data_IF_326513534899
#
_entry.id   IF_326513534899
#
_cell.length_a   1.000
_cell.length_b   1.000
_cell.length_c   1.000
_cell.angle_alpha   90.00
_cell.angle_beta   90.00
_cell.angle_gamma   90.00
#
_symmetry.space_group_name_H-M   'P 1'
#
loop_
_entity.id
_entity.type
_entity.pdbx_description
1 polymer ?
#
# COMPACT_ATOMS: atom_id res chain seq x y z
N UNK A 1 6.46 -7.06 -5.22
CA UNK A 1 6.04 -6.20 -6.10
C UNK A 1 4.61 -6.17 -5.89
N UNK A 2 3.71 -5.13 -4.98
CA UNK A 2 2.44 -5.30 -4.84
C UNK A 2 1.49 -5.00 -6.06
N UNK A 3 1.51 -6.17 -6.50
CA UNK A 3 0.54 -6.12 -7.51
C UNK A 3 -1.07 -6.08 -6.57
N UNK A 4 -1.90 -5.17 -7.05
CA UNK A 4 -3.39 -5.37 -6.85
C UNK A 4 -3.98 -6.37 -7.50
N UNK A 5 -5.29 -6.57 -6.65
CA UNK A 5 -5.85 -7.81 -7.29
C UNK A 5 -7.12 -7.41 -8.95
N UNK A 6 -7.17 -8.28 -9.69
CA UNK A 6 -8.05 -7.72 -10.85
C UNK A 6 -9.33 -7.48 -10.23
N UNK A 7 -10.22 -7.01 -10.82
CA UNK A 7 -11.66 -6.75 -10.58
C UNK A 7 -12.71 -7.95 -10.90
N UNK A 8 -11.72 -8.77 -11.98
CA UNK A 8 -12.69 -10.58 -12.56
C UNK A 8 -13.01 -11.32 -11.47
N UNK A 9 -12.35 -11.16 -10.44
CA UNK A 9 -11.71 -12.10 -9.06
C UNK A 9 -13.08 -11.98 -8.38
N UNK A 10 -14.00 -11.12 -8.63
CA UNK A 10 -15.41 -10.89 -8.09
C UNK A 10 -15.83 -12.48 -8.31
N UNK A 11 -15.99 -12.81 -9.46
CA UNK A 11 -16.44 -14.53 -10.30
C UNK A 11 -16.25 -15.61 -9.73
N UNK A 12 -15.10 -15.20 -8.75
CA UNK A 12 -14.62 -16.66 -7.97
C UNK A 12 -15.33 -16.74 -6.44
N UNK A 13 -16.10 -15.95 -6.28
CA UNK A 13 -17.06 -15.98 -4.88
C UNK A 13 -18.24 -16.10 -4.91
N UNK A 14 -19.07 -16.46 -3.99
CA UNK A 14 -20.36 -16.69 -4.11
C UNK A 14 -21.34 -15.62 -4.08
N UNK A 15 -20.71 -14.79 -2.87
CA UNK A 15 -21.12 -13.92 -2.52
C UNK A 15 -19.99 -12.57 -2.40
N UNK A 16 -20.21 -11.44 -2.55
CA UNK A 16 -19.31 -10.90 -3.02
C UNK A 16 -19.52 -8.90 -1.99
N UNK A 17 -18.75 -8.32 -1.35
CA UNK A 17 -18.87 -7.47 -0.86
C UNK A 17 -17.96 -6.05 -1.31
N UNK A 18 -18.29 -5.09 -1.49
CA UNK A 18 -17.78 -3.84 -2.08
C UNK A 18 -17.21 -2.97 -0.80
N UNK A 19 -15.84 -2.58 -0.41
CA UNK A 19 -15.06 -1.89 0.78
C UNK A 19 -14.86 -0.42 -0.18
N UNK A 20 -15.72 0.44 -0.56
CA UNK A 20 -15.63 1.72 -1.05
C UNK A 20 -14.65 2.69 -0.04
N UNK A 21 -13.09 3.07 -0.44
CA UNK A 21 -13.08 3.81 0.60
C UNK A 21 -13.22 5.74 0.05
N UNK A 22 -13.24 6.06 1.35
CA UNK A 22 -13.82 6.98 1.45
C UNK A 22 -13.30 8.16 0.04
N UNK A 23 -12.33 8.06 -0.19
CA UNK A 23 -12.00 9.01 -1.43
C UNK A 23 -12.06 8.83 -2.93
N UNK A 24 -12.79 7.40 -2.99
CA UNK A 24 -13.64 7.44 -4.45
C UNK A 24 -14.92 8.14 -4.69
N UNK A 25 -15.65 8.69 -3.63
CA UNK A 25 -16.63 9.62 -3.74
C UNK A 25 -16.13 11.31 -4.31
N UNK A 26 -15.07 11.32 -4.48
CA UNK A 26 -14.33 12.68 -4.87
C UNK A 26 -13.73 12.27 -6.37
N UNK A 27 -13.39 10.94 -6.66
CA UNK A 27 -12.89 11.16 -8.28
C UNK A 27 -14.04 11.37 -9.29
N UNK A 28 -15.37 11.54 -9.29
CA UNK A 28 -16.40 11.88 -10.00
C UNK A 28 -16.67 13.06 -9.82
N UNK A 29 -17.03 13.59 -11.27
CA UNK A 29 -17.35 15.00 -11.61
C UNK A 29 -19.05 14.80 -11.53
N UNK A 30 -19.36 16.29 -10.82
CA UNK A 30 -20.89 16.50 -10.24
C UNK A 30 -21.84 15.61 -9.03
N UNK A 31 -20.45 14.75 -8.76
CA UNK A 31 -21.37 13.76 -7.80
C UNK A 31 -22.20 14.61 -6.88
N UNK A 32 -23.64 14.54 -6.50
CA UNK A 32 -24.91 14.91 -5.43
C UNK A 32 -24.53 14.27 -4.04
N UNK A 33 -24.69 12.93 -4.83
CA UNK A 33 -25.38 12.02 -3.65
C UNK A 33 -24.27 10.37 -3.61
N UNK A 34 -23.44 10.44 -2.67
CA UNK A 34 -23.03 9.20 -2.55
C UNK A 34 -23.74 7.80 -3.02
N UNK A 35 -24.97 7.45 -2.96
CA UNK A 35 -25.81 6.32 -3.66
C UNK A 35 -25.69 6.33 -4.51
N UNK A 36 -25.51 7.21 -5.32
CA UNK A 36 -24.99 6.72 -6.71
C UNK A 36 -23.95 6.51 -7.10
N UNK A 37 -23.10 5.96 -6.29
CA UNK A 37 -21.33 5.45 -6.35
C UNK A 37 -21.66 3.90 -5.67
N UNK A 38 -22.17 4.34 -4.74
CA UNK A 38 -23.19 2.84 -3.87
C UNK A 38 -24.08 2.10 -4.91
N UNK A 39 -25.06 2.66 -5.43
CA UNK A 39 -25.88 1.60 -6.44
C UNK A 39 -24.80 1.04 -7.54
N UNK A 40 -23.92 1.79 -7.97
CA UNK A 40 -23.34 1.65 -9.70
C UNK A 40 -22.51 0.20 -8.98
N UNK A 41 -22.04 0.29 -7.72
CA UNK A 41 -21.15 -0.93 -7.27
C UNK A 41 -22.01 -1.99 -7.04
N UNK A 42 -23.25 -1.88 -6.81
CA UNK A 42 -24.32 -3.24 -6.99
C UNK A 42 -24.23 -3.50 -8.62
N UNK A 43 -25.07 -2.64 -8.85
CA UNK A 43 -24.91 -2.62 -10.65
C UNK A 43 -24.13 -3.38 -11.71
N UNK A 44 -22.72 -2.84 -11.23
CA UNK A 44 -21.75 -3.23 -11.86
C UNK A 44 -21.15 -5.56 -11.18
N UNK A 45 -22.05 -5.50 -10.52
CA UNK A 45 -21.91 -7.27 -9.94
C UNK A 45 -21.48 -7.58 -8.34
N UNK A 46 -21.40 -6.34 -7.92
CA UNK A 46 -21.24 -7.19 -6.36
C UNK A 46 -22.42 -7.08 -5.60
N UNK A 47 -22.14 -8.26 -4.80
CA UNK A 47 -23.94 -8.27 -3.87
C UNK A 47 -24.04 -7.40 -2.77
N UNK A 48 -23.12 -7.06 -2.24
CA UNK A 48 -23.49 -5.99 -1.32
C UNK A 48 -21.88 -4.77 -1.23
N UNK A 49 -22.58 -3.66 -0.14
CA UNK A 49 -20.99 -3.09 -0.22
C UNK A 49 -21.42 -2.51 1.72
N UNK A 50 -20.04 -2.37 1.99
CA UNK A 50 -20.18 -1.71 3.22
C UNK A 50 -19.38 -0.64 2.99
N UNK A 51 -19.52 0.69 3.95
CA UNK A 51 -18.43 1.90 3.22
C UNK A 51 -16.97 1.73 4.30
N UNK A 52 -16.32 1.90 3.76
CA UNK A 52 -15.26 2.37 4.51
C UNK A 52 -15.61 3.67 5.42
N UNK A 53 -16.55 4.62 5.03
CA UNK A 53 -16.46 5.66 5.60
C UNK A 53 -17.35 5.81 7.13
N UNK A 54 -18.38 4.78 7.05
CA UNK A 54 -18.82 4.28 8.08
C UNK A 54 -18.23 3.41 9.20
N UNK A 55 -17.33 2.63 8.80
CA UNK A 55 -16.43 2.23 9.98
C UNK A 55 -15.35 3.14 10.53
N UNK A 56 -15.02 4.43 9.52
CA UNK A 56 -14.40 5.77 10.45
C UNK A 56 -14.55 6.25 11.37
N UNK A 57 -16.28 6.08 10.66
CA UNK A 57 -16.38 7.21 11.85
C UNK A 57 -16.93 6.18 13.13
N UNK A 58 -16.77 4.94 13.19
CA UNK A 58 -16.22 4.44 14.34
C UNK A 58 -14.93 4.00 15.07
N UNK A 59 -14.27 4.32 14.30
CA UNK A 59 -13.10 4.48 14.88
C UNK A 59 -12.41 6.04 14.94
N UNK A 60 -13.15 6.92 15.05
CA UNK A 60 -12.87 8.08 15.56
C UNK A 60 -13.61 7.70 16.59
N UNK A 61 -15.02 7.20 16.98
CA UNK A 61 -15.30 7.06 18.34
C UNK A 61 -14.43 6.40 18.99
N UNK A 62 -13.86 5.75 18.59
CA UNK A 62 -12.83 4.27 19.54
C UNK A 62 -11.24 5.33 19.93
N UNK A 63 -10.94 6.10 19.18
CA UNK A 63 -9.99 6.57 19.32
C UNK A 63 -10.08 8.00 20.20
N UNK A 64 -11.38 8.83 19.93
CA UNK A 64 -11.72 9.31 21.48
C UNK A 64 -11.87 9.07 22.34
N UNK A 65 -12.54 8.49 22.62
CA UNK A 65 -12.25 7.00 23.83
C UNK A 65 -11.04 6.60 24.61
N UNK A 66 -10.45 6.29 23.98
CA UNK A 66 -8.80 5.79 23.83
C UNK A 66 -7.68 6.97 24.33
N UNK A 67 -7.98 8.03 23.78
CA UNK A 67 -7.10 9.42 23.82
C UNK A 67 -7.61 9.81 25.71
N UNK A 68 -9.06 9.86 25.32
CA UNK A 68 -9.31 10.32 26.54
C UNK A 68 -9.38 9.73 28.04
N UNK A 69 -8.92 8.06 28.04
CA UNK A 69 -8.73 7.03 28.96
C UNK A 69 -6.85 7.43 29.03
N UNK A 70 -6.75 7.69 28.12
CA UNK A 70 -5.05 7.12 28.45
C UNK A 70 -3.98 8.78 27.88
N UNK A 71 -4.37 10.00 28.04
CA UNK A 71 -3.86 11.65 28.16
C UNK A 71 -2.65 11.43 28.66
N UNK A 72 -1.99 10.87 29.45
CA UNK A 72 -0.71 10.88 29.93
C UNK A 72 0.41 10.40 28.84
N UNK A 73 -0.32 9.27 28.26
CA UNK A 73 0.61 8.73 27.12
C UNK A 73 0.03 9.47 25.56
N UNK A 74 0.21 10.40 25.65
CA UNK A 74 0.04 11.82 24.23
C UNK A 74 1.61 12.44 23.98
N UNK A 75 1.58 12.64 22.84
CA UNK A 75 0.63 12.72 21.69
C UNK A 75 0.65 11.19 21.04
N UNK A 76 -0.78 10.64 20.43
CA UNK A 76 -1.06 9.56 19.85
C UNK A 76 -0.77 9.69 18.58
N UNK A 77 -0.24 8.87 17.74
CA UNK A 77 -0.17 8.86 16.16
C UNK A 77 -0.57 8.19 15.25
N UNK A 78 -1.48 8.44 14.56
CA UNK A 78 -2.34 7.43 13.57
C UNK A 78 -1.81 6.59 12.69
N UNK A 79 -2.76 5.17 12.78
CA UNK A 79 -1.85 4.27 12.45
C UNK A 79 -2.69 4.08 11.13
N UNK A 80 -3.65 4.64 10.39
CA UNK A 80 -4.38 4.67 9.15
C UNK A 80 -3.70 4.20 8.36
N UNK A 81 -3.07 5.29 7.87
CA UNK A 81 -1.77 5.07 6.61
C UNK A 81 -0.75 3.89 6.85
N UNK A 82 -0.94 2.59 6.07
CA UNK A 82 0.13 1.65 6.69
C UNK A 82 1.87 2.36 6.08
N UNK A 83 1.53 3.00 5.12
CA UNK A 83 3.02 3.58 4.87
C UNK A 83 3.57 4.46 5.79
N UNK A 84 2.81 5.08 6.55
CA UNK A 84 3.59 5.39 7.55
C UNK A 84 3.81 4.88 8.97
N UNK A 85 3.19 3.94 9.32
CA UNK A 85 3.56 3.25 10.01
C UNK A 85 4.51 1.91 10.14
N UNK A 86 4.96 1.62 8.87
CA UNK A 86 6.32 0.88 8.14
C UNK A 86 7.03 1.48 8.44
N UNK A 87 7.37 3.22 7.90
CA UNK A 87 8.46 4.02 8.05
C UNK A 87 8.46 4.15 9.63
N UNK A 88 7.77 4.19 10.66
CA UNK A 88 7.80 4.29 11.82
C UNK A 88 8.86 3.08 12.57
N UNK A 89 8.22 2.08 11.98
CA UNK A 89 8.93 0.21 12.20
C UNK A 89 9.97 0.41 11.77
N UNK A 90 11.03 1.16 10.85
CA UNK A 90 12.12 1.10 9.94
C UNK A 90 13.10 1.96 10.48
N UNK A 91 12.70 2.81 10.99
CA UNK A 91 13.39 4.70 10.52
C UNK A 91 13.05 5.61 12.32
N UNK A 92 12.10 5.38 12.67
CA UNK A 92 11.29 5.71 14.26
C UNK A 92 10.89 5.31 15.35
N UNK A 93 11.87 3.76 15.33
CA UNK A 93 11.31 2.71 16.20
C UNK A 93 11.20 3.54 18.23
N UNK A 94 11.43 4.47 18.24
CA UNK A 94 11.20 5.26 19.75
C UNK A 94 9.51 5.43 19.53
N UNK A 95 9.56 5.89 18.47
CA UNK A 95 7.82 6.01 18.40
C UNK A 95 6.77 5.21 18.05
N UNK A 96 7.28 3.74 18.20
CA UNK A 96 6.27 2.53 18.08
C UNK A 96 5.58 2.74 19.31
N UNK A 97 5.64 2.59 20.66
CA UNK A 97 4.90 3.29 22.10
C UNK A 97 3.82 4.51 21.58
N UNK A 98 4.28 4.91 21.14
CA UNK A 98 2.91 6.27 20.22
C UNK A 98 2.00 6.00 19.49
N UNK A 99 2.01 5.20 18.80
CA UNK A 99 0.97 4.59 17.60
C UNK A 99 -0.02 4.14 18.25
N UNK A 100 -1.13 4.88 17.89
CA UNK A 100 -2.63 4.33 18.87
C UNK A 100 -2.55 3.14 18.23
N UNK A 101 -3.34 2.34 19.40
CA UNK A 101 -3.63 0.91 19.01
C UNK A 101 -4.89 0.15 18.48
N UNK A 102 -5.55 1.14 17.72
CA UNK A 102 -6.78 0.45 16.94
C UNK A 102 -6.46 0.23 15.37
N UNK A 103 -7.57 -0.74 15.15
CA UNK A 103 -7.37 -1.54 13.70
C UNK A 103 -7.85 -0.27 13.18
N UNK A 104 -7.23 0.13 12.04
CA UNK A 104 -7.60 0.96 10.83
C UNK A 104 -9.25 0.52 10.20
N UNK A 105 -10.04 1.62 9.72
CA UNK A 105 -11.11 1.63 9.10
C UNK A 105 -11.27 0.35 8.45
N UNK A 106 -10.64 0.43 7.63
CA UNK A 106 -10.66 -0.78 6.27
C UNK A 106 -10.81 -2.22 7.01
N UNK A 107 -10.09 -2.43 7.89
CA UNK A 107 -10.02 -3.81 8.96
C UNK A 107 -11.28 -3.69 9.90
N UNK A 108 -11.84 -2.84 10.58
CA UNK A 108 -13.23 -2.71 10.52
C UNK A 108 -14.34 -2.90 9.73
N UNK A 109 -13.86 -2.38 8.85
CA UNK A 109 -15.59 -2.52 7.78
C UNK A 109 -15.30 -4.17 7.17
N UNK A 110 -13.99 -4.68 7.22
CA UNK A 110 -13.99 -5.49 6.45
C UNK A 110 -14.06 -7.19 7.21
N UNK A 111 -14.43 -7.07 8.54
CA UNK A 111 -14.49 -7.96 9.85
C UNK A 111 -16.65 -7.50 10.03
N UNK A 112 -16.76 -6.10 9.80
CA UNK A 112 -18.46 -5.87 9.54
C UNK A 112 -19.24 -6.78 8.50
N UNK A 113 -18.55 -6.31 7.66
CA UNK A 113 -19.12 -6.93 6.30
C UNK A 113 -19.18 -8.41 6.33
N UNK A 114 -18.10 -8.98 6.36
CA UNK A 114 -17.69 -10.30 6.65
C UNK A 114 -19.16 -10.93 7.53
N UNK A 115 -19.07 -10.54 9.25
CA UNK A 115 -20.25 -10.90 9.73
C UNK A 115 -21.57 -10.95 9.50
N UNK A 116 -22.19 -9.71 8.52
CA UNK A 116 -23.56 -9.32 7.97
C UNK A 116 -23.45 -10.33 7.09
N UNK A 117 -22.45 -11.00 6.00
CA UNK A 117 -22.90 -11.18 4.96
C UNK A 117 -22.59 -13.32 5.16
N UNK A 118 -22.43 -13.56 6.06
CA UNK A 118 -22.38 -14.89 6.82
C UNK A 118 -23.23 -14.92 7.20
N UNK A 119 -24.16 -13.77 8.16
CA UNK A 119 -25.59 -13.40 8.75
C UNK A 119 -26.71 -14.09 7.82
N UNK A 120 -26.60 -13.23 6.95
CA UNK A 120 -27.75 -12.84 5.71
C UNK A 120 -27.43 -13.96 4.66
N UNK A 121 -26.77 -14.53 4.35
CA UNK A 121 -26.25 -15.68 3.16
C UNK A 121 -25.90 -17.37 4.11
N UNK A 122 -26.14 -17.57 5.22
CA UNK A 122 -25.51 -18.58 5.99
C UNK A 122 -24.02 -19.11 4.86
N UNK A 123 -23.29 -18.36 4.19
CA UNK A 123 -22.20 -19.02 3.30
C UNK A 123 -21.28 -18.99 4.17
N UNK A 124 -20.47 -20.04 4.10
CA UNK A 124 -19.17 -19.72 4.97
C UNK A 124 -18.06 -18.84 4.22
N UNK A 125 -16.78 -18.29 5.42
CA UNK A 125 -15.93 -17.20 5.47
C UNK A 125 -15.70 -17.42 3.98
N UNK A 126 -15.02 -18.18 3.46
CA UNK A 126 -14.56 -18.70 1.97
C UNK A 126 -14.69 -18.71 1.40
N UNK A 127 -15.95 -18.59 0.85
CA UNK A 127 -17.31 -18.28 -0.22
C UNK A 127 -17.65 -16.95 -0.21
N UNK A 128 -17.53 -16.03 0.39
CA UNK A 128 -17.38 -14.75 0.85
C UNK A 128 -16.01 -14.00 0.47
N UNK A 129 -16.52 -12.81 -0.16
CA UNK A 129 -15.23 -12.33 -0.44
C UNK A 129 -15.37 -11.23 -0.52
N UNK A 130 -14.51 -10.53 -0.02
CA UNK A 130 -14.54 -8.73 0.96
C UNK A 130 -13.19 -8.07 -0.35
N UNK A 131 -13.48 -7.17 -1.14
CA UNK A 131 -12.90 -6.48 -2.09
C UNK A 131 -12.89 -4.94 -1.50
N UNK A 132 -11.45 -4.50 -1.09
CA UNK A 132 -11.51 -3.44 -1.05
C UNK A 132 -10.81 -2.09 -2.00
N UNK A 133 -11.93 -1.64 -2.50
CA UNK A 133 -11.28 -0.44 -3.62
C UNK A 133 -10.01 0.64 -3.04
N UNK A 134 -9.84 0.60 -3.19
CA UNK A 134 -8.05 0.96 -2.69
C UNK A 134 -7.19 2.29 -3.41
N UNK A 135 -7.71 3.54 -3.05
CA UNK A 135 -7.19 4.67 -3.92
C UNK A 135 -5.18 4.11 -3.36
N UNK A 136 -4.60 3.47 -2.14
CA UNK A 136 -3.44 3.10 -2.17
C UNK A 136 -2.45 1.86 -2.41
N UNK A 137 -1.28 1.69 -3.26
CA UNK A 137 -0.77 -0.06 -3.09
C UNK A 137 -0.20 -0.13 -1.99
N UNK A 138 -0.35 0.53 -0.63
CA UNK A 138 0.16 -0.02 0.52
C UNK A 138 -0.84 -0.56 1.22
N UNK A 139 -2.16 -0.08 0.78
CA UNK A 139 -3.11 -1.33 1.69
C UNK A 139 -3.82 -3.16 0.80
N UNK A 140 -2.93 -2.98 -0.42
CA UNK A 140 -2.60 -4.59 -1.23
C UNK A 140 -1.38 -5.04 -0.45
N UNK A 141 -0.76 -4.54 0.43
CA UNK A 141 0.15 -5.02 1.30
C UNK A 141 -0.05 -5.09 2.67
N UNK A 142 -1.43 -4.17 2.83
CA UNK A 142 -1.40 -4.40 3.94
C UNK A 142 -2.82 -5.56 4.48
N UNK A 143 -3.58 -5.51 3.38
CA UNK A 143 -4.17 -6.86 3.30
C UNK A 143 -3.59 -8.02 3.71
N UNK A 144 -2.64 -8.63 2.79
CA UNK A 144 -1.17 -9.66 2.92
C UNK A 144 -0.80 -9.91 3.81
N UNK A 145 -0.26 -8.60 4.46
CA UNK A 145 1.19 -8.40 5.20
C UNK A 145 0.46 -7.43 7.00
N UNK A 146 -0.94 -7.65 7.33
CA UNK A 146 -1.02 -6.66 8.08
C UNK A 146 -0.43 -6.04 9.26
N UNK A 147 -0.66 -4.98 9.49
CA UNK A 147 0.05 -4.42 10.61
C UNK A 147 -0.93 -4.38 11.80
N UNK A 148 -1.02 -4.69 13.21
CA UNK A 148 -1.65 -4.72 14.34
C UNK A 148 -2.75 -5.70 14.49
N UNK A 149 -2.80 -6.94 13.38
CA UNK A 149 -3.83 -8.08 13.37
C UNK A 149 -2.73 -9.25 12.39
N UNK A 150 -3.32 -10.36 12.82
CA UNK A 150 -2.70 -11.60 12.93
C UNK A 150 -3.07 -12.09 10.77
N UNK A 151 -4.25 -11.81 10.82
CA UNK A 151 -4.66 -12.14 9.63
C UNK A 151 -5.94 -11.05 9.25
N UNK A 152 -6.12 -10.36 7.98
CA UNK A 152 -6.18 -9.35 7.56
C UNK A 152 -7.64 -9.96 6.78
N UNK A 153 -8.91 -9.52 6.95
CA UNK A 153 -10.43 -9.93 6.65
C UNK A 153 -10.85 -9.08 5.40
N UNK A 154 -9.88 -9.01 4.80
CA UNK A 154 -9.55 -8.31 3.36
C UNK A 154 -9.41 -9.46 2.20
N UNK A 155 -10.31 -9.99 1.73
CA UNK A 155 -10.06 -11.01 0.42
C UNK A 155 -8.58 -10.65 -0.53
N UNK A 156 -9.10 -9.15 -1.35
CA UNK A 156 -8.87 -8.60 -2.93
C UNK A 156 -8.64 -7.22 -2.54
N UNK A 157 -7.96 -6.55 -2.98
CA UNK A 157 -7.68 -5.15 -3.28
C UNK A 157 -7.66 -4.39 -4.33
N UNK A 158 -8.55 -4.06 -5.05
CA UNK A 158 -8.50 -3.77 -6.16
C UNK A 158 -8.67 -2.47 -6.44
N UNK A 159 -7.96 -1.81 -7.66
CA UNK A 159 -7.51 -0.41 -7.69
C UNK A 159 -8.75 0.09 -8.07
N UNK A 160 -8.41 1.68 -7.57
CA UNK A 160 -9.72 2.52 -7.71
C UNK A 160 -9.62 2.79 -9.45
N UNK A 161 -8.62 3.49 -9.95
CA UNK A 161 -8.30 3.53 -11.46
C UNK A 161 -8.82 2.48 -12.71
N UNK A 162 -8.76 1.28 -12.36
CA UNK A 162 -9.36 0.64 -12.78
C UNK A 162 -10.90 0.07 -12.74
N UNK A 163 -11.76 0.29 -11.62
CA UNK A 163 -13.07 0.57 -10.79
C UNK A 163 -13.33 1.25 -12.09
N UNK A 164 -13.35 2.51 -11.83
CA UNK A 164 -13.13 3.85 -11.99
C UNK A 164 -14.22 4.02 -13.51
N UNK A 165 -13.67 3.22 -14.59
CA UNK A 165 -13.79 3.27 -15.69
C UNK A 165 -15.26 2.33 -15.75
N UNK A 166 -15.72 0.94 -15.12
CA UNK A 166 -16.68 0.58 -15.48
C UNK A 166 -17.57 1.10 -13.97
N UNK A 167 -16.99 1.80 -13.12
CA UNK A 167 -18.26 2.20 -12.23
C UNK A 167 -19.21 3.01 -13.25
N UNK A 168 -18.40 4.15 -14.01
CA UNK A 168 -19.38 5.06 -14.69
C UNK A 168 -20.56 4.62 -15.62
N UNK A 169 -20.06 3.66 -15.93
CA UNK A 169 -21.21 3.05 -16.96
C UNK A 169 -22.41 2.55 -16.11
N UNK A 170 -22.25 2.34 -15.02
CA UNK A 170 -23.13 1.66 -14.15
C UNK A 170 -24.02 3.04 -12.67
N UNK A 171 -23.15 4.20 -13.44
CA UNK A 171 -23.81 5.50 -12.65
C UNK A 171 -25.14 5.87 -13.45
N UNK A 172 -26.26 6.53 -12.35
CA UNK A 172 -27.14 7.04 -12.72
C UNK A 172 -27.30 8.50 -12.14
N UNK A 173 -27.74 9.96 -12.74
CA UNK A 173 -28.40 11.03 -12.19
C UNK A 173 -29.74 10.99 -12.34
N UNK A 174 -30.45 10.20 -12.38
CA UNK A 174 -31.89 9.96 -11.96
C UNK A 174 -32.44 9.30 -10.38
N UNK A 175 -31.84 10.10 -9.34
CA UNK A 175 -31.94 10.14 -7.80
C UNK A 175 -33.48 9.20 -7.60
N UNK A 176 -33.93 9.82 -8.54
CA UNK A 176 -35.23 8.75 -8.47
C UNK A 176 -35.37 7.07 -8.00
N UNK A 177 -34.28 6.73 -8.77
CA UNK A 177 -33.82 4.77 -9.07
C UNK A 177 -33.18 4.60 -7.96
N UNK A 178 -32.45 5.37 -6.99
CA UNK A 178 -31.67 5.12 -6.24
C UNK A 178 -32.11 4.66 -4.82
N UNK A 179 -31.45 3.44 -4.37
CA UNK A 179 -32.16 3.10 -2.94
C UNK A 179 -30.92 3.67 -2.06
N UNK A 180 -31.34 4.31 -0.58
CA UNK A 180 -30.60 4.81 0.16
C UNK A 180 -30.10 4.06 0.86
N UNK A 181 -28.89 3.12 0.15
CA UNK A 181 -27.88 2.77 1.42
C UNK A 181 -26.72 2.87 1.96
N UNK A 182 -26.08 4.57 1.70
CA UNK A 182 -25.37 5.20 2.52
C UNK A 182 -25.49 5.02 3.98
N UNK A 183 -24.46 4.82 4.60
CA UNK A 183 -24.34 4.71 6.21
C UNK A 183 -23.33 5.93 6.77
N UNK A 184 -22.99 6.50 5.98
CA UNK A 184 -21.84 7.34 6.14
C UNK A 184 -22.19 9.15 6.36
N UNK A 185 -21.81 9.05 7.21
CA UNK A 185 -21.62 11.32 7.17
C UNK A 185 -20.36 11.91 7.31
N UNK A 186 -20.17 13.33 7.17
CA UNK A 186 -18.94 14.06 6.82
C UNK A 186 -17.62 13.60 7.80
N UNK A 187 -18.08 12.84 8.95
CA UNK A 187 -16.80 12.28 9.53
C UNK A 187 -16.55 11.36 8.83
N UNK A 188 -17.20 10.67 8.35
CA UNK A 188 -16.81 9.52 7.65
C UNK A 188 -15.90 9.51 6.13
N UNK A 189 -16.47 10.42 5.47
CA UNK A 189 -16.10 10.42 4.22
C UNK A 189 -14.95 11.76 4.75
N UNK A 190 -15.02 12.51 5.38
CA UNK A 190 -13.60 13.54 5.83
C UNK A 190 -12.10 12.73 5.65
N UNK A 191 -11.86 11.82 6.20
CA UNK A 191 -11.21 10.79 6.24
C UNK A 191 -10.23 10.42 5.06
N UNK A 192 -11.38 10.87 3.84
CA UNK A 192 -10.53 11.11 2.25
C UNK A 192 -9.45 12.07 2.77
N UNK A 193 -9.30 12.84 3.35
CA UNK A 193 -8.59 14.51 2.80
C UNK A 193 -7.51 14.33 4.88
N UNK A 194 -6.36 15.00 3.83
CA UNK A 194 -5.27 15.41 5.10
C UNK A 194 -6.28 16.26 6.14
N UNK A 195 -5.97 15.80 7.46
CA UNK A 195 -6.76 16.24 8.87
C UNK A 195 -8.14 15.89 8.74
N UNK A 196 -8.52 15.12 7.75
CA UNK A 196 -9.96 14.52 7.77
C UNK A 196 -10.15 13.52 9.45
N UNK A 197 -9.65 12.81 9.43
CA UNK A 197 -9.24 11.66 11.03
C UNK A 197 -9.05 13.26 12.03
N UNK A 198 -8.90 13.53 11.96
CA UNK A 198 -8.57 14.65 13.04
C UNK A 198 -9.62 15.49 13.26
N UNK A 199 -10.00 16.00 12.61
CA UNK A 199 -11.37 16.51 12.59
C UNK A 199 -12.50 15.81 12.98
N UNK A 200 -12.11 14.37 12.97
CA UNK A 200 -12.92 13.70 13.60
C UNK A 200 -13.12 13.37 15.13
N UNK A 201 -12.00 13.59 15.02
CA UNK A 201 -11.66 13.66 17.08
C UNK A 201 -11.99 14.85 17.90
N UNK A 202 -12.69 16.11 16.91
CA UNK A 202 -13.48 17.09 18.16
C UNK A 202 -12.12 17.53 18.91
N UNK A 203 -11.45 17.76 18.52
CA UNK A 203 -9.98 18.14 19.60
C UNK A 203 -9.18 18.95 18.65
N UNK A 204 -8.59 20.73 19.22
CA UNK A 204 -8.03 21.39 18.61
C UNK A 204 -6.42 21.28 18.37
N UNK A 205 -6.36 20.01 19.52
CA UNK A 205 -4.46 19.67 19.78
C UNK A 205 -4.24 18.40 18.73
N UNK A 206 -4.03 18.90 17.59
CA UNK A 206 -3.59 17.56 17.15
C UNK A 206 -2.52 18.53 16.00
N UNK A 207 -1.79 17.84 15.18
CA UNK A 207 -1.26 18.03 13.91
C UNK A 207 -1.43 17.45 13.01
N UNK A 208 -1.72 17.72 11.53
CA UNK A 208 -2.07 16.99 10.59
C UNK A 208 -1.09 17.09 9.10
N UNK A 209 -0.79 16.41 8.93
CA UNK A 209 0.27 16.81 7.75
C UNK A 209 0.25 15.43 6.72
N UNK A 210 0.23 15.58 5.57
CA UNK A 210 0.31 14.80 4.52
C UNK A 210 1.58 15.13 3.87
N UNK A 211 2.09 14.26 2.84
CA UNK A 211 3.44 14.07 1.66
C UNK A 211 4.22 13.82 2.43
N UNK A 212 5.13 12.43 1.89
CA UNK A 212 5.80 11.56 2.46
C UNK A 212 7.09 12.49 3.17
N UNK A 213 7.52 13.71 2.15
CA UNK A 213 8.90 14.10 3.01
C UNK A 213 8.48 15.04 3.85
N UNK A 214 7.28 15.51 3.97
CA UNK A 214 6.84 16.32 5.17
C UNK A 214 6.43 15.09 7.00
N UNK A 215 5.80 14.56 5.95
CA UNK A 215 5.65 13.31 7.47
C UNK A 215 7.18 13.15 7.84
N UNK A 216 8.04 12.35 7.81
CA UNK A 216 9.33 12.23 7.61
C UNK A 216 10.12 13.48 8.77
N UNK A 217 9.89 14.93 8.41
CA UNK A 217 10.39 15.63 8.95
C UNK A 217 9.59 15.78 10.22
N UNK A 218 8.57 15.88 10.27
CA UNK A 218 7.24 15.48 11.73
C UNK A 218 7.86 14.72 12.41
N UNK A 219 8.26 13.36 11.64
CA UNK A 219 8.57 12.17 12.69
C UNK A 219 9.88 12.66 13.31
N UNK A 220 10.48 13.02 12.54
CA UNK A 220 12.13 13.07 13.34
C UNK A 220 11.61 14.73 14.37
N UNK A 221 11.10 15.66 13.59
CA UNK A 221 10.30 16.24 15.07
C UNK A 221 9.80 16.00 16.43
N UNK A 222 9.45 15.04 16.26
CA UNK A 222 8.11 14.34 17.02
C UNK A 222 9.08 13.42 18.18
N UNK A 223 10.30 13.09 17.31
CA UNK A 223 11.24 11.92 18.25
C UNK A 223 12.27 12.81 19.04
N UNK A 224 12.54 14.16 18.24
CA UNK A 224 12.96 14.72 18.97
C UNK A 224 12.47 16.09 20.19
N UNK A 225 11.42 15.45 20.45
CA UNK A 225 10.56 16.09 21.39
C UNK A 225 10.57 17.76 21.50
N UNK A 226 10.01 18.21 19.89
CA UNK A 226 10.19 19.35 19.53
C UNK A 226 8.41 20.06 19.70
N UNK A 227 7.71 19.12 19.38
CA UNK A 227 6.15 19.39 20.09
C UNK A 227 5.85 18.89 21.25
N UNK A 228 4.93 20.28 21.78
CA UNK A 228 4.44 20.52 23.19
C UNK A 228 2.54 20.04 22.88
N UNK A 229 1.84 19.83 24.21
CA UNK A 229 0.53 19.89 24.19
C UNK A 229 -0.55 19.11 22.79
N UNK A 230 0.53 18.35 21.87
CA UNK A 230 -0.76 17.75 20.89
C UNK A 230 -0.92 16.31 21.86
N UNK A 231 -2.51 15.90 21.04
CA UNK A 231 -3.08 15.15 21.90
C UNK A 231 -2.83 13.82 20.67
N UNK A 232 -3.31 14.28 19.34
CA UNK A 232 -3.00 13.14 18.25
C UNK A 232 -2.17 13.93 17.34
N UNK A 233 -1.69 13.04 16.35
CA UNK A 233 -0.64 13.41 15.00
C UNK A 233 -1.41 12.53 13.96
N UNK A 234 -1.83 13.12 12.97
CA UNK A 234 -1.88 12.61 12.10
C UNK A 234 -1.53 12.69 10.83
N UNK A 235 -0.93 11.56 10.10
CA UNK A 235 0.23 11.88 8.70
C UNK A 235 -0.30 10.85 7.83
N UNK A 236 -0.10 11.49 6.64
CA UNK A 236 -0.60 10.97 5.44
C UNK A 236 0.82 10.50 4.48
N UNK A 237 0.83 9.62 3.87
CA UNK A 237 1.53 9.96 3.16
C UNK A 237 1.87 10.72 1.66
N UNK A 238 0.56 10.28 1.49
CA UNK A 238 -0.03 11.12 -0.28
C UNK A 238 -0.03 12.33 0.43
N UNK A 239 -0.24 13.35 -0.52
CA UNK A 239 -0.66 15.02 -1.00
C UNK A 239 -1.53 15.12 -0.93
N UNK A 240 -2.72 15.71 -0.04
CA UNK A 240 -3.93 16.01 0.09
C UNK A 240 -4.56 14.69 0.98
N UNK A 241 -3.74 13.90 1.43
CA UNK A 241 -4.73 12.51 2.18
C UNK A 241 -4.74 11.63 1.30
N UNK A 242 -5.67 10.99 1.66
CA UNK A 242 -6.23 9.08 0.69
C UNK A 242 -6.68 10.00 -0.54
N UNK A 243 -7.15 10.89 -0.72
CA UNK A 243 -7.74 11.52 -2.42
C UNK A 243 -6.33 11.56 -3.19
N UNK A 244 -5.37 11.88 -2.54
CA UNK A 244 -4.27 11.70 -3.48
C UNK A 244 -2.96 10.67 -3.51
N UNK A 245 -3.92 9.57 -3.51
CA UNK A 245 -3.57 8.34 -3.57
C UNK A 245 -2.88 7.60 -4.84
N UNK A 246 -1.58 6.71 -5.11
CA UNK A 246 -1.02 6.65 -6.12
C UNK A 246 -2.07 5.57 -7.42
N UNK A 247 -3.30 5.38 -6.99
CA UNK A 247 -4.02 4.74 -7.67
C UNK A 247 -5.45 4.88 -7.81
N UNK A 248 -5.36 6.64 -7.69
CA UNK A 248 -6.48 7.44 -7.55
C UNK A 248 -6.70 7.92 -9.06
N UNK A 249 -7.68 8.52 -9.88
CA UNK A 249 -7.99 9.00 -10.95
C UNK A 249 -7.75 10.61 -11.14
N UNK A 250 -8.59 11.34 -10.44
CA UNK A 250 -8.50 12.45 -9.74
C UNK A 250 -7.56 13.66 -9.42
N UNK A 251 -6.89 14.49 -9.94
CA UNK A 251 -6.13 15.47 -9.32
C UNK A 251 -6.41 15.73 -7.91
N UNK A 252 -5.57 15.92 -6.46
CA UNK A 252 -5.27 15.65 -5.55
C UNK A 252 -6.31 16.91 -4.84
N UNK A 253 -6.06 17.86 -5.74
CA UNK A 253 -6.68 18.97 -5.20
C UNK A 253 -8.13 18.94 -5.27
N UNK A 254 -8.45 18.85 -6.78
CA UNK A 254 -10.04 18.87 -7.27
C UNK A 254 -10.66 17.56 -6.43
N UNK A 255 -10.23 16.70 -6.02
CA UNK A 255 -10.78 15.54 -5.13
C UNK A 255 -10.58 16.40 -3.95
N UNK A 256 -9.83 16.77 -3.44
CA UNK A 256 -9.97 17.69 -1.90
C UNK A 256 -11.28 18.74 -2.03
N UNK A 257 -11.68 19.57 -3.32
CA UNK A 257 -12.12 20.54 -3.22
C UNK A 257 -13.96 20.22 -3.27
N UNK A 258 -13.51 18.90 -4.29
CA UNK A 258 -14.97 18.02 -4.20
C UNK A 258 -15.63 17.29 -2.89
N UNK A 259 -14.72 16.85 -2.07
CA UNK A 259 -15.18 16.26 -0.94
C UNK A 259 -15.45 17.53 0.00
N UNK A 260 -15.10 18.88 0.15
CA UNK A 260 -15.80 20.00 0.74
C UNK A 260 -17.12 20.13 0.50
N UNK A 261 -17.68 19.91 -0.98
CA UNK A 261 -18.93 20.49 -1.51
C UNK A 261 -19.65 19.23 -1.30
N UNK A 262 -19.58 17.98 -1.08
CA UNK A 262 -20.11 16.91 -0.73
C UNK A 262 -20.45 16.74 1.00
N UNK A 263 -19.35 17.35 1.77
CA UNK A 263 -19.81 17.41 3.33
C UNK A 263 -20.63 18.37 3.55
N UNK A 264 -21.26 19.08 2.41
CA UNK A 264 -21.98 20.75 2.87
C UNK A 264 -23.53 19.85 3.13
N UNK A 265 -23.78 18.73 2.96
CA UNK A 265 -25.17 18.13 2.94
C UNK A 265 -25.47 16.87 3.30
N UNK A 266 -24.16 16.50 4.19
CA UNK A 266 -24.26 15.19 4.63
C UNK A 266 -23.98 15.49 6.36
N UNK A 267 -24.56 14.48 6.62
CA UNK A 267 -25.04 14.41 8.74
C UNK A 267 -23.76 14.39 8.90
N UNK A 268 -23.73 14.81 10.28
CA UNK A 268 -22.33 14.68 11.05
C UNK A 268 -21.79 13.69 11.28
N UNK A 269 -22.48 12.12 11.84
CA UNK A 269 -22.51 10.48 11.40
C UNK A 269 -23.49 9.94 11.45
N UNK A 270 -23.50 8.91 10.69
CA UNK A 270 -24.50 8.05 10.72
C UNK A 270 -24.38 6.93 12.05
N UNK A 271 -23.32 6.55 11.49
CA UNK A 271 -22.69 5.18 12.32
C UNK A 271 -21.97 5.52 14.02
N UNK A 272 -22.99 4.79 14.96
CA UNK A 272 -22.05 4.81 16.18
C UNK A 272 -21.82 3.71 16.68
N UNK A 273 -20.66 3.29 17.85
CA UNK A 273 -19.83 2.40 18.29
C UNK A 273 -21.11 1.65 19.45
N UNK A 274 -22.22 2.28 19.49
CA UNK A 274 -23.33 1.19 19.82
C UNK A 274 -24.33 0.61 19.19
N UNK A 275 -24.12 0.82 17.79
CA UNK A 275 -24.26 -0.05 16.98
C UNK A 275 -23.54 -1.80 16.98
N UNK A 276 -22.33 -1.46 17.47
CA UNK A 276 -21.76 -2.81 16.46
C UNK A 276 -20.70 -2.95 17.86
N UNK A 277 -21.55 -3.20 19.48
CA UNK A 277 -20.67 -3.56 20.54
C UNK A 277 -19.79 -4.81 20.43
N UNK A 278 -20.22 -5.73 19.44
CA UNK A 278 -19.58 -7.15 19.62
C UNK A 278 -18.01 -6.99 18.81
N UNK A 279 -17.88 -5.71 17.88
CA UNK A 279 -16.63 -5.60 17.45
C UNK A 279 -15.76 -5.09 18.19
N UNK A 280 -14.10 -5.49 18.50
CA UNK A 280 -12.98 -5.14 18.86
C UNK A 280 -12.10 -4.56 18.22
N UNK A 281 -12.24 -3.26 18.67
CA UNK A 281 -11.23 -1.61 17.63
C UNK A 281 -10.02 -1.89 17.97
N UNK A 282 -9.40 -2.81 18.72
CA UNK A 282 -8.26 -3.13 19.14
C UNK A 282 -7.25 -3.76 18.62
N UNK A 283 -6.07 -3.69 18.19
CA UNK A 283 -4.74 -4.76 17.38
C UNK A 283 -4.72 -5.71 18.67
N UNK A 284 -4.54 -6.83 17.80
CA UNK A 284 -4.20 -8.23 18.19
C UNK A 284 -3.24 -8.51 18.47
N UNK A 285 -2.44 -7.65 17.55
CA UNK A 285 -1.26 -8.01 17.27
C UNK A 285 -0.42 -6.87 18.11
N UNK A 286 1.07 -6.68 18.15
CA UNK A 286 1.89 -5.68 18.78
C UNK A 286 2.51 -5.63 17.16
N UNK A 287 2.86 -4.05 16.83
CA UNK A 287 3.71 -3.40 15.67
C UNK A 287 5.29 -3.51 16.18
N UNK A 288 6.37 -4.12 15.78
CA UNK A 288 7.31 -4.43 15.76
C UNK A 288 8.22 -4.04 14.92
N UNK A 289 9.50 -3.19 15.74
CA UNK A 289 10.88 -2.94 15.01
C UNK A 289 11.14 -3.89 13.96
N UNK A 290 11.34 -3.17 12.56
CA UNK A 290 11.95 -3.64 11.29
C UNK A 290 13.07 -3.89 10.99
N UNK A 291 14.26 -4.09 11.48
CA UNK A 291 15.70 -3.35 10.96
C UNK A 291 16.02 -3.78 9.80
N UNK A 292 15.91 -2.81 8.98
CA UNK A 292 15.81 -2.93 7.27
C UNK A 292 17.26 -2.43 6.94
N UNK A 293 17.94 -2.14 8.29
CA UNK A 293 19.29 -1.89 7.74
C UNK A 293 20.51 -2.51 8.57
N UNK A 294 19.77 -4.27 9.18
CA UNK A 294 20.59 -5.53 9.21
C UNK A 294 20.42 -5.93 8.31
N UNK A 295 21.48 -6.61 7.47
CA UNK A 295 22.01 -7.37 6.31
C UNK A 295 22.14 -8.80 7.04
N UNK A 296 22.26 -8.66 8.34
CA UNK A 296 22.20 -10.42 8.71
C UNK A 296 21.69 -10.62 9.98
N UNK A 297 22.06 -11.57 10.43
CA UNK A 297 21.17 -11.86 11.89
C UNK A 297 21.79 -11.40 12.96
N UNK A 298 22.99 -11.51 12.72
CA UNK A 298 23.82 -10.72 14.26
C UNK A 298 24.66 -9.32 13.23
N UNK A 299 25.28 -8.68 14.46
CA UNK A 299 25.74 -7.74 14.27
C UNK A 299 27.27 -8.29 13.53
N UNK A 300 27.81 -9.27 13.60
CA UNK A 300 29.18 -9.19 12.88
C UNK A 300 28.61 -9.76 11.46
N UNK A 301 27.94 -10.66 11.35
CA UNK A 301 27.60 -10.97 9.54
C UNK A 301 27.26 -9.40 9.29
N UNK A 302 26.15 -8.80 9.44
CA UNK A 302 25.54 -7.41 9.05
C UNK A 302 26.99 -6.39 9.09
N UNK A 303 27.95 -6.45 9.16
CA UNK A 303 29.50 -5.77 9.48
C UNK A 303 30.33 -6.09 8.13
N UNK A 304 30.04 -7.52 8.19
CA UNK A 304 30.45 -8.99 6.77
C UNK A 304 29.97 -8.16 5.63
N UNK A 305 28.71 -8.20 5.39
CA UNK A 305 28.08 -7.88 4.63
C UNK A 305 28.11 -6.52 3.98
N UNK A 306 27.87 -5.66 5.16
CA UNK A 306 28.05 -4.24 4.94
C UNK A 306 29.27 -3.94 4.27
N UNK A 307 30.68 -4.29 4.14
CA UNK A 307 31.32 -4.42 3.78
C UNK A 307 31.80 -5.12 2.33
N UNK A 308 31.11 -5.98 1.89
CA UNK A 308 29.96 -6.53 0.48
C UNK A 308 29.74 -5.79 -0.06
N UNK A 309 29.03 -4.87 0.49
CA UNK A 309 27.96 -3.88 -0.05
C UNK A 309 28.85 -2.78 -0.48
N UNK A 310 30.00 -2.39 0.21
CA UNK A 310 30.88 -1.40 -0.66
C UNK A 310 31.56 -1.65 -1.57
N UNK A 311 31.85 -2.87 -1.48
CA UNK A 311 32.92 -3.33 -2.68
C UNK A 311 31.98 -3.50 -3.94
N UNK A 312 30.72 -4.05 -3.84
CA UNK A 312 29.34 -4.11 -5.12
C UNK A 312 29.66 -2.66 -5.19
N UNK A 313 29.13 -1.68 -4.32
CA UNK A 313 28.70 -0.52 -4.87
C UNK A 313 29.90 0.47 -5.40
N UNK A 314 31.36 -0.17 -5.36
CA UNK A 314 32.84 0.32 -6.06
C UNK A 314 32.66 0.00 -7.48
N UNK A 315 32.20 -1.45 -7.74
CA UNK A 315 32.02 -1.93 -8.94
C UNK A 315 30.97 -1.72 -10.12
N UNK A 316 29.71 -0.69 -9.10
CA UNK A 316 28.46 -0.41 -10.05
C UNK A 316 29.21 0.93 -10.62
N UNK A 317 28.34 1.47 -11.41
CA UNK A 317 28.69 3.32 -12.24
C UNK A 317 28.73 4.19 -11.62
N UNK A 318 27.79 4.02 -10.12
CA UNK A 318 27.97 5.15 -9.22
C UNK A 318 27.28 6.12 -10.02
N UNK A 319 26.31 5.94 -11.42
CA UNK A 319 25.19 6.77 -11.22
C UNK A 319 23.83 7.49 -11.07
N UNK A 320 23.81 6.80 -9.82
CA UNK A 320 22.17 6.49 -9.06
C UNK A 320 21.23 6.94 -10.05
N UNK A 321 20.84 5.95 -11.34
CA UNK A 321 19.85 6.84 -12.32
C UNK A 321 18.61 6.23 -12.31
N UNK A 322 18.23 5.23 -11.28
CA UNK A 322 17.64 4.02 -11.00
C UNK A 322 16.86 3.46 -12.07
N UNK A 323 17.59 3.32 -13.17
CA UNK A 323 16.74 2.40 -14.23
C UNK A 323 16.73 0.60 -13.90
N UNK A 324 17.45 0.61 -12.47
CA UNK A 324 16.81 -0.89 -12.49
C UNK A 324 16.07 -0.81 -11.44
N UNK A 325 15.43 -0.26 -11.24
CA UNK A 325 13.90 -0.13 -10.09
C UNK A 325 14.88 -0.07 -8.71
N UNK A 326 16.27 -0.04 -8.36
CA UNK A 326 16.65 0.63 -6.84
C UNK A 326 17.17 2.13 -7.34
N UNK A 327 16.66 2.91 -5.96
CA UNK A 327 17.05 4.25 -6.12
C UNK A 327 18.54 5.12 -6.45
N UNK A 328 19.63 3.83 -5.76
CA UNK A 328 21.05 4.11 -5.79
C UNK A 328 21.83 2.99 -6.14
N UNK A 329 22.95 2.76 -6.46
CA UNK A 329 23.99 2.06 -6.83
C UNK A 329 24.08 1.31 -5.68
N UNK A 330 24.51 1.59 -4.44
CA UNK A 330 24.16 1.30 -3.38
C UNK A 330 22.99 0.07 -3.10
N UNK A 331 21.59 0.76 -2.94
CA UNK A 331 20.43 0.92 -3.14
C UNK A 331 20.79 -1.44 -4.01
N UNK A 332 21.09 -0.81 -5.09
CA UNK A 332 20.95 -2.37 -5.98
C UNK A 332 22.13 -3.27 -4.87
N UNK A 333 23.16 -2.63 -4.65
CA UNK A 333 24.48 -3.73 -3.71
C UNK A 333 23.82 -4.52 -2.88
N UNK A 334 22.85 -3.89 -1.78
CA UNK A 334 22.42 -4.47 -1.00
C UNK A 334 21.68 -4.84 -1.47
N UNK A 335 20.40 -5.08 -2.46
CA UNK A 335 19.48 -6.18 -2.91
C UNK A 335 20.40 -7.55 -3.44
N UNK A 336 21.50 -6.95 -3.93
CA UNK A 336 22.23 -8.15 -4.59
C UNK A 336 22.74 -9.33 -3.28
N UNK A 337 23.18 -7.84 -2.09
CA UNK A 337 23.71 -9.05 -1.35
C UNK A 337 22.72 -9.66 -0.31
N UNK A 338 21.43 -9.35 -0.50
CA UNK A 338 20.42 -9.97 0.08
C UNK A 338 19.91 -11.41 -1.16
N UNK A 339 20.47 -11.09 -1.80
CA UNK A 339 20.03 -11.98 -3.63
C UNK A 339 18.44 -12.05 -4.13
N UNK A 340 18.01 -10.56 -3.65
CA UNK A 340 17.05 -10.29 -3.98
C UNK A 340 17.21 -9.62 -5.74
N UNK A 341 18.45 -9.41 -6.03
CA UNK A 341 19.04 -8.53 -7.30
C UNK A 341 20.38 -9.37 -8.06
N UNK A 342 20.64 -9.37 -9.07
CA UNK A 342 22.10 -9.61 -9.55
C UNK A 342 22.41 -8.63 -10.06
N UNK A 343 23.76 -8.09 -10.25
CA UNK A 343 24.61 -7.74 -10.94
C UNK A 343 24.41 -6.89 -12.35
N UNK A 344 23.79 -8.19 -12.72
CA UNK A 344 22.94 -7.89 -14.55
C UNK A 344 21.97 -7.55 -14.48
N UNK A 345 21.39 -6.65 -13.21
CA UNK A 345 19.95 -6.03 -13.11
C UNK A 345 20.26 -4.38 -13.59
N UNK A 346 21.46 -4.17 -13.46
CA UNK A 346 22.00 -2.99 -13.39
C UNK A 346 22.42 -2.75 -15.58
N UNK A 347 21.63 -1.78 -16.23
CA UNK A 347 21.76 -1.76 -17.40
C UNK A 347 23.60 -1.32 -18.17
N UNK A 348 23.49 -0.68 -17.40
CA UNK A 348 25.44 -0.48 -17.69
C UNK A 348 25.78 -1.66 -17.26
N UNK A 349 26.27 -2.53 -16.73
CA UNK A 349 27.11 -4.01 -16.22
C UNK A 349 26.76 -4.50 -17.21
N UNK A 350 25.50 -4.61 -17.33
CA UNK A 350 24.94 -5.84 -18.17
C UNK A 350 25.42 -5.37 -19.93
N UNK A 351 25.30 -4.18 -20.27
CA UNK A 351 26.13 -3.77 -21.14
C UNK A 351 27.28 -4.13 -21.50
N UNK A 352 28.01 -3.83 -19.96
CA UNK A 352 29.85 -4.45 -20.22
C UNK A 352 29.80 -5.76 -20.70
N UNK A 353 29.16 -6.41 -20.04
CA UNK A 353 28.86 -8.04 -20.09
C UNK A 353 28.67 -8.19 -21.54
N UNK A 354 27.91 -7.79 -22.06
CA UNK A 354 27.64 -8.51 -23.57
C UNK A 354 28.94 -8.06 -24.12
N UNK A 355 29.56 -6.99 -24.04
CA UNK A 355 30.84 -6.42 -24.61
C UNK A 355 31.91 -7.50 -24.62
N UNK A 356 32.30 -8.07 -23.21
CA UNK A 356 32.81 -8.42 -22.76
C UNK A 356 32.84 -10.26 -24.02
N UNK A 357 31.65 -10.82 -23.11
CA UNK A 357 30.93 -11.77 -23.72
C UNK A 357 31.63 -11.77 -25.45
N UNK A 358 30.71 -10.66 -26.17
CA UNK A 358 31.21 -10.74 -27.97
C UNK A 358 32.56 -10.80 -28.00
N UNK A 359 33.37 -10.07 -26.87
CA UNK A 359 34.66 -10.22 -27.37
C UNK A 359 35.59 -11.29 -26.89
N UNK A 360 34.91 -12.07 -26.24
CA UNK A 360 35.40 -13.05 -25.91
C UNK A 360 35.16 -14.46 -27.25
N UNK A 361 33.96 -14.20 -27.85
CA UNK A 361 33.71 -14.98 -28.98
C UNK A 361 34.41 -14.37 -29.80
N UNK A 362 34.45 -13.34 -30.03
CA UNK A 362 35.42 -12.76 -31.27
C UNK A 362 37.25 -13.43 -31.26
N UNK A 363 37.75 -13.62 -29.69
CA UNK A 363 38.98 -13.86 -30.13
C UNK A 363 38.85 -15.65 -30.12
N UNK A 364 37.71 -15.98 -30.00
CA UNK A 364 37.76 -17.35 -30.02
C UNK A 364 37.94 -18.05 -31.28
N UNK A 365 36.68 -16.83 -32.32
CA UNK A 365 36.61 -17.48 -33.78
C UNK A 365 37.76 -16.66 -34.79
N UNK A 366 38.56 -16.09 -33.76
CA UNK A 366 40.06 -15.91 -34.94
C UNK A 366 40.72 -16.88 -34.40
N UNK A 367 41.31 -17.30 -32.87
CA UNK A 367 41.90 -18.26 -32.45
C UNK A 367 41.39 -19.79 -33.45
N UNK A 368 40.46 -20.43 -33.35
CA UNK A 368 39.96 -21.13 -34.70
C UNK A 368 40.34 -20.82 -35.72
N UNK A 369 40.16 -19.69 -36.63
CA UNK A 369 40.59 -19.72 -37.61
C UNK A 369 42.13 -19.67 -38.38
N UNK A 370 43.48 -19.78 -37.03
CA UNK A 370 44.57 -19.63 -36.79
C UNK A 370 45.08 -21.00 -37.09
N UNK A 371 44.14 -22.03 -35.94
CA UNK A 371 44.46 -23.17 -35.74
C UNK A 371 43.83 -24.15 -37.28
N UNK A 372 43.94 -24.02 -38.30
CA UNK A 372 43.96 -25.28 -39.28
C UNK A 372 44.54 -26.27 -38.93
N UNK A 373 43.80 -27.18 -38.49
CA UNK A 373 44.25 -29.14 -37.67
C UNK A 373 43.30 -29.64 -37.35
N UNK A 374 42.10 -29.61 -37.48
CA UNK A 374 41.09 -29.94 -36.59
C UNK A 374 39.24 -29.83 -36.70
N UNK A 375 38.84 -29.12 -37.33
CA UNK A 375 37.28 -28.56 -37.95
C UNK A 375 36.20 -29.06 -36.72
N UNK A 376 36.47 -30.12 -36.72
CA UNK A 376 34.87 -31.07 -36.04
C UNK A 376 35.31 -30.83 -34.21
N UNK A 377 36.08 -30.69 -33.59
CA UNK A 377 35.99 -30.70 -32.08
C UNK A 377 36.32 -29.59 -31.41
N UNK A 378 36.19 -28.55 -32.85
CA UNK A 378 36.75 -26.84 -32.11
C UNK A 378 35.07 -26.28 -32.85
N UNK A 379 34.57 -26.80 -33.61
CA UNK A 379 33.14 -26.83 -33.60
C UNK A 379 32.39 -27.48 -32.73
N UNK A 380 32.44 -28.40 -32.14
CA UNK A 380 31.84 -29.32 -30.98
C UNK A 380 31.93 -28.31 -30.02
N UNK A 381 33.01 -27.59 -29.58
CA UNK A 381 33.71 -26.96 -27.99
C UNK A 381 32.72 -25.39 -28.29
N UNK A 382 32.42 -24.87 -29.80
CA UNK A 382 31.47 -23.67 -30.03
C UNK A 382 29.88 -24.03 -29.70
N UNK A 383 29.62 -25.01 -30.54
CA UNK A 383 28.22 -25.50 -30.08
C UNK A 383 28.20 -25.62 -28.46
N UNK A 384 28.74 -26.23 -27.77
CA UNK A 384 28.61 -26.17 -26.58
C UNK A 384 28.83 -25.06 -25.59
N UNK A 385 29.73 -24.30 -25.70
CA UNK A 385 29.45 -22.64 -25.26
C UNK A 385 28.21 -22.25 -25.69
N UNK A 386 27.97 -22.18 -26.97
CA UNK A 386 26.60 -21.51 -27.37
C UNK A 386 25.38 -21.82 -26.20
N UNK A 387 25.36 -23.18 -26.52
CA UNK A 387 24.27 -23.83 -26.13
C UNK A 387 24.30 -23.93 -24.01
N UNK A 388 25.70 -23.95 -24.13
CA UNK A 388 25.75 -23.56 -21.98
C UNK A 388 25.01 -21.79 -21.94
N UNK A 389 25.54 -21.12 -23.15
CA UNK A 389 25.05 -19.31 -23.08
C UNK A 389 23.43 -19.11 -23.05
N UNK A 390 23.19 -20.05 -24.29
CA UNK A 390 21.79 -20.18 -24.24
C UNK A 390 20.52 -20.61 -22.93
N UNK A 391 21.24 -21.56 -22.27
CA UNK A 391 21.07 -22.26 -20.89
C UNK A 391 20.84 -21.07 -20.16
N UNK A 392 21.84 -20.39 -19.81
CA UNK A 392 21.97 -19.43 -18.87
C UNK A 392 21.36 -18.32 -18.86
N UNK A 393 20.88 -17.58 -20.25
CA UNK A 393 19.77 -16.88 -20.92
C UNK A 393 18.29 -17.27 -20.26
N UNK A 394 18.29 -18.97 -21.08
CA UNK A 394 16.76 -19.07 -20.59
C UNK A 394 16.22 -19.20 -19.35
N UNK A 395 17.51 -19.30 -18.65
CA UNK A 395 17.63 -19.08 -16.56
C UNK A 395 17.24 -18.11 -16.38
N UNK A 396 16.91 -16.92 -17.37
CA UNK A 396 16.84 -15.52 -16.69
C UNK A 396 15.11 -15.07 -17.27
N UNK A 397 14.74 -16.01 -17.75
CA UNK A 397 13.29 -15.50 -18.56
C UNK A 397 12.39 -16.35 -17.26
N UNK A 398 12.70 -16.81 -16.34
CA UNK A 398 11.93 -17.57 -14.93
C UNK A 398 12.71 -16.72 -13.70
#
# INVERSE_FOLDING_TARGET
>A
MALYDSLEEIKNYRYTVALPAPSLYSQFNNLTNVDIVLNALISMGFDDVFEVSAAAELVSEATRKYISEHRDDAPFISTACPAIVRIIRVKFPTLLPRLLPLKPPVEIAAEIARAKAIEKTGYPSEDIGIFFISPCPSKVTYARSPLGVKKSQIDKVVAMKDVYPVLLQHMTHDESKLTPIASSGRIGIGWSNAGGESAGLITDNYLACDGIMSALRVLSDLEDEKFYGLKFVELNACNGGCVGGTLTVENPYIATAKTKKLHRYLPVAQTHASSYEDIDYHWSAYVEYEPVFRLGNSFRESLELMGTVEDITEQLPGLDCGSCGAPTCRALAEDIVRGEATRNDCIYAFHEYINNLSNEIGFLTRSLNLSCGNNDESMKILEDYIKKLTTELERKER
#
